data_IF_377826807833
#
_entry.id   IF_377826807833
#
_cell.length_a   1.000
_cell.length_b   1.000
_cell.length_c   1.000
_cell.angle_alpha   90.00
_cell.angle_beta   90.00
_cell.angle_gamma   90.00
#
_symmetry.space_group_name_H-M   'P 1'
#
loop_
_entity.id
_entity.type
_entity.pdbx_description
1 polymer ?
#
# COMPACT_ATOMS: atom_id res chain seq x y z
N UNK A 1 15.74 3.47 -41.61
CA UNK A 1 15.10 3.88 -40.61
C UNK A 1 15.31 3.10 -39.20
N UNK A 2 14.94 1.76 -39.43
CA UNK A 2 15.01 0.85 -38.26
C UNK A 2 16.24 0.73 -37.87
N UNK A 3 17.37 0.23 -38.61
CA UNK A 3 18.82 0.44 -38.59
C UNK A 3 19.38 1.46 -37.82
N UNK A 4 19.01 2.81 -38.29
CA UNK A 4 19.56 3.78 -37.96
C UNK A 4 19.16 3.98 -36.12
N UNK A 5 18.29 3.75 -36.07
CA UNK A 5 16.93 3.85 -34.46
C UNK A 5 18.44 2.77 -33.61
N UNK A 6 18.58 1.25 -34.31
CA UNK A 6 19.34 0.87 -33.44
C UNK A 6 20.60 1.19 -33.48
N UNK A 7 20.67 1.21 -34.41
CA UNK A 7 22.89 2.18 -34.05
C UNK A 7 22.61 3.68 -33.13
N UNK A 8 21.54 4.16 -33.29
CA UNK A 8 21.92 5.53 -32.19
C UNK A 8 21.62 4.96 -30.76
N UNK A 9 20.69 4.00 -30.36
CA UNK A 9 20.34 3.39 -29.01
C UNK A 9 21.46 2.82 -28.81
N UNK A 10 22.11 1.99 -29.50
CA UNK A 10 23.38 1.33 -29.24
C UNK A 10 24.76 1.98 -29.22
N UNK A 11 25.19 3.03 -29.51
CA UNK A 11 26.10 4.33 -29.43
C UNK A 11 25.37 5.45 -28.13
N UNK A 12 24.02 5.43 -27.97
CA UNK A 12 23.66 5.78 -26.25
C UNK A 12 24.20 5.12 -25.13
N UNK A 13 23.63 3.95 -25.29
CA UNK A 13 24.35 2.74 -24.31
C UNK A 13 25.77 2.77 -24.01
N UNK A 14 26.59 2.91 -24.84
CA UNK A 14 27.91 3.03 -25.29
C UNK A 14 28.49 3.92 -24.61
N UNK A 15 28.02 4.90 -25.03
CA UNK A 15 28.19 6.67 -24.48
C UNK A 15 28.42 6.65 -22.86
N UNK A 16 26.97 6.12 -22.73
CA UNK A 16 26.65 6.03 -20.94
C UNK A 16 26.79 5.00 -20.16
N UNK A 17 27.70 4.13 -20.44
CA UNK A 17 27.53 2.87 -19.48
C UNK A 17 27.49 3.07 -18.45
N UNK A 18 28.90 4.11 -18.00
CA UNK A 18 28.65 4.30 -16.54
C UNK A 18 27.95 4.68 -15.68
N UNK A 19 27.04 5.84 -16.22
CA UNK A 19 25.86 6.55 -15.67
C UNK A 19 24.81 5.35 -15.77
N UNK A 20 24.44 4.49 -16.62
CA UNK A 20 23.30 3.46 -16.81
C UNK A 20 24.25 2.17 -15.07
N UNK A 21 25.18 2.44 -15.02
CA UNK A 21 25.95 0.80 -14.63
C UNK A 21 25.26 1.47 -13.17
N UNK A 22 26.09 3.34 -12.50
CA UNK A 22 25.80 3.88 -11.53
C UNK A 22 24.19 3.90 -10.95
N UNK A 23 23.43 3.95 -11.93
CA UNK A 23 22.04 4.30 -12.13
C UNK A 23 21.41 3.05 -11.56
N UNK A 24 21.94 2.17 -12.05
CA UNK A 24 21.14 0.61 -11.64
C UNK A 24 21.30 0.12 -10.26
N UNK A 25 22.82 0.26 -10.11
CA UNK A 25 23.82 0.21 -8.68
C UNK A 25 23.10 1.20 -7.39
N UNK A 26 22.77 1.70 -8.30
CA UNK A 26 21.70 2.70 -7.02
C UNK A 26 19.90 2.77 -6.34
N UNK A 27 19.96 2.24 -7.65
CA UNK A 27 18.69 1.39 -7.59
C UNK A 27 18.16 0.24 -7.18
N UNK A 28 19.44 -0.65 -7.04
CA UNK A 28 19.86 -2.70 -6.96
C UNK A 28 19.66 -1.92 -5.13
N UNK A 29 21.06 -0.95 -4.82
CA UNK A 29 21.46 -1.06 -3.33
C UNK A 29 19.97 -0.18 -2.51
N UNK A 30 19.28 0.67 -3.29
CA UNK A 30 18.03 1.24 -2.86
C UNK A 30 16.54 0.11 -2.39
N UNK A 31 16.70 -0.59 -3.34
CA UNK A 31 15.53 -1.91 -3.29
C UNK A 31 16.24 -3.07 -2.04
N UNK A 32 17.43 -3.14 -2.15
CA UNK A 32 18.48 -3.91 -0.97
C UNK A 32 17.80 -3.52 0.70
N UNK A 33 18.35 -1.97 0.64
CA UNK A 33 17.92 -1.34 1.86
C UNK A 33 16.85 -1.59 2.52
N UNK A 34 15.40 -1.13 1.14
CA UNK A 34 13.69 -1.66 1.63
C UNK A 34 14.09 -2.63 1.98
N UNK A 35 14.31 -3.77 1.50
CA UNK A 35 14.01 -5.23 1.60
C UNK A 35 14.51 -5.34 3.27
N UNK A 36 15.63 -5.05 3.38
CA UNK A 36 16.56 -4.97 4.79
C UNK A 36 15.55 -3.82 5.65
N UNK A 37 14.91 -3.18 5.38
CA UNK A 37 14.43 -2.37 6.45
C UNK A 37 12.85 -2.60 6.60
N UNK A 38 12.53 -3.18 5.57
CA UNK A 38 10.87 -4.39 6.14
C UNK A 38 11.24 -5.19 6.92
N UNK A 39 12.27 -6.99 6.60
CA UNK A 39 12.79 -7.57 7.07
C UNK A 39 12.75 -7.15 8.80
N UNK A 40 13.88 -6.35 9.03
CA UNK A 40 14.15 -6.02 10.50
C UNK A 40 12.73 -4.84 11.43
N UNK A 41 12.07 -4.49 10.46
CA UNK A 41 10.89 -4.01 10.67
C UNK A 41 9.79 -5.05 11.08
N UNK A 42 9.57 -6.08 10.59
CA UNK A 42 8.78 -7.53 10.53
C UNK A 42 9.44 -8.20 11.72
N UNK A 43 10.54 -8.46 12.10
CA UNK A 43 11.44 -9.24 13.00
C UNK A 43 10.59 -8.14 14.75
N UNK A 44 10.85 -6.74 14.48
CA UNK A 44 10.64 -6.11 15.13
C UNK A 44 8.88 -6.32 15.70
N UNK A 45 8.39 -6.10 14.99
CA UNK A 45 6.78 -5.90 15.06
C UNK A 45 6.27 -7.76 16.32
N UNK A 46 7.17 -8.71 15.17
CA UNK A 46 7.10 -9.90 16.08
C UNK A 46 6.93 -10.13 17.26
N UNK A 47 8.52 -8.84 17.66
CA UNK A 47 9.32 -9.30 18.98
C UNK A 47 7.67 -7.95 20.11
N UNK A 48 7.59 -7.12 19.45
CA UNK A 48 7.14 -6.28 20.37
C UNK A 48 5.35 -7.17 20.43
N UNK A 49 4.70 -7.88 19.36
CA UNK A 49 3.71 -9.23 19.69
C UNK A 49 4.15 -9.90 21.46
N UNK A 50 5.19 -10.34 20.88
CA UNK A 50 5.23 -11.49 22.04
C UNK A 50 5.19 -11.09 23.22
N UNK A 51 5.84 -9.97 23.62
CA UNK A 51 6.36 -9.15 24.15
C UNK A 51 4.98 -7.87 24.86
N UNK A 52 4.28 -7.94 24.13
CA UNK A 52 3.28 -6.91 24.38
C UNK A 52 2.47 -6.59 25.67
N UNK A 53 2.43 -7.85 26.29
CA UNK A 53 1.80 -7.53 27.98
C UNK A 53 2.76 -7.01 28.45
N UNK A 54 4.44 -7.22 28.70
CA UNK A 54 5.27 -6.51 29.25
C UNK A 54 5.57 -5.05 28.67
N UNK A 55 5.22 -4.78 27.42
CA UNK A 55 5.54 -3.78 26.93
C UNK A 55 4.22 -2.61 27.55
N UNK A 56 3.39 -2.78 27.47
CA UNK A 56 2.46 -2.33 27.74
C UNK A 56 2.44 -1.79 29.48
N UNK A 57 2.38 -3.08 30.50
CA UNK A 57 2.51 -3.10 31.81
C UNK A 57 4.19 -1.68 32.42
N UNK A 58 4.85 -1.98 31.53
CA UNK A 58 6.40 -0.83 31.32
C UNK A 58 5.62 0.31 31.32
N UNK A 59 5.32 0.72 30.04
CA UNK A 59 4.52 1.78 29.81
C UNK A 59 3.60 2.68 30.59
N UNK A 60 2.90 2.11 31.46
CA UNK A 60 1.77 2.17 32.24
C UNK A 60 2.69 2.55 33.60
N UNK A 61 3.52 1.38 33.92
CA UNK A 61 4.57 1.90 35.08
C UNK A 61 5.18 3.48 34.86
N UNK A 62 5.69 3.82 34.07
CA UNK A 62 6.44 5.18 33.75
C UNK A 62 5.27 5.99 33.80
N UNK A 63 4.36 5.97 32.87
CA UNK A 63 2.93 6.85 32.89
C UNK A 63 2.75 7.47 34.65
N UNK A 64 2.55 6.83 35.45
CA UNK A 64 2.26 6.89 36.74
C UNK A 64 3.49 7.20 37.58
N UNK A 65 4.73 6.92 37.08
CA UNK A 65 6.06 7.59 37.76
C UNK A 65 6.48 9.09 37.60
N UNK A 66 5.78 9.42 36.07
CA UNK A 66 5.91 10.66 36.05
C UNK A 66 4.62 11.67 35.64
N UNK A 67 3.51 11.23 36.04
CA UNK A 67 2.36 12.13 35.94
C UNK A 67 1.44 11.67 37.17
N UNK A 68 0.42 12.53 37.59
CA UNK A 68 -0.33 12.45 38.74
C UNK A 68 -1.72 11.66 38.39
N UNK A 69 -1.85 10.79 39.31
CA UNK A 69 -2.97 10.15 39.26
C UNK A 69 -3.96 9.96 37.99
N UNK A 70 -4.75 10.90 37.95
CA UNK A 70 -5.64 11.84 37.33
C UNK A 70 -4.94 12.21 36.13
N UNK A 71 -3.77 13.01 35.72
CA UNK A 71 -3.51 12.87 34.24
C UNK A 71 -2.98 11.62 33.63
N UNK A 72 -2.47 10.67 34.72
CA UNK A 72 -1.67 9.05 34.43
C UNK A 72 -3.42 8.30 33.56
N UNK A 73 -4.35 8.50 34.40
CA UNK A 73 -5.83 8.08 34.17
C UNK A 73 -6.76 8.67 32.73
N UNK A 74 -6.16 9.90 31.82
CA UNK A 74 -6.86 10.35 31.31
C UNK A 74 -5.57 10.16 30.43
N UNK A 75 -4.67 9.98 30.13
CA UNK A 75 -3.11 9.49 29.15
C UNK A 75 -3.78 8.24 28.56
N UNK A 76 -4.28 7.10 29.85
CA UNK A 76 -4.58 5.99 29.28
C UNK A 76 -5.84 5.68 28.64
N UNK A 77 -7.04 6.34 28.88
CA UNK A 77 -7.91 6.56 28.02
C UNK A 77 -7.76 7.14 26.88
N UNK A 78 -7.17 8.15 26.66
CA UNK A 78 -7.05 8.14 25.21
C UNK A 78 -6.09 7.37 24.58
N UNK A 79 -4.96 6.64 25.38
CA UNK A 79 -4.39 5.39 24.62
C UNK A 79 -5.14 4.00 24.39
N UNK A 80 -6.23 4.13 24.86
CA UNK A 80 -6.94 2.88 24.91
C UNK A 80 -8.04 3.11 23.60
N UNK A 81 -8.56 4.68 23.69
CA UNK A 81 -9.49 5.08 22.19
C UNK A 81 -8.54 5.20 21.55
N UNK A 82 -7.75 5.29 21.25
CA UNK A 82 -6.34 5.57 20.02
C UNK A 82 -6.28 3.94 19.25
N UNK A 83 -6.09 2.73 20.53
CA UNK A 83 -5.89 1.82 20.19
C UNK A 83 -6.91 0.73 19.60
N UNK A 84 -8.49 1.26 20.31
CA UNK A 84 -9.32 0.99 19.16
C UNK A 84 -10.16 1.34 17.97
N UNK A 85 -9.65 2.92 17.91
CA UNK A 85 -9.97 3.58 16.58
C UNK A 85 -9.12 2.64 15.68
N UNK A 86 -7.73 2.35 16.01
CA UNK A 86 -6.44 2.33 14.89
C UNK A 86 -7.12 0.61 14.81
N UNK A 87 -7.15 -0.38 15.56
CA UNK A 87 -7.73 -1.55 15.55
C UNK A 87 -8.33 -1.83 14.38
N UNK A 88 -9.93 -1.06 14.88
CA UNK A 88 -10.76 -0.53 13.56
C UNK A 88 -10.43 0.02 12.29
N UNK A 89 -9.41 0.63 12.18
CA UNK A 89 -8.84 0.98 10.98
C UNK A 89 -8.48 0.38 10.42
N UNK A 90 -7.25 -0.31 10.61
CA UNK A 90 -6.69 -1.55 10.53
C UNK A 90 -7.58 -2.90 9.88
N UNK A 91 -8.31 -3.25 10.68
CA UNK A 91 -9.51 -4.16 10.54
C UNK A 91 -10.05 -4.26 9.24
N UNK A 92 -10.87 -2.25 9.36
CA UNK A 92 -11.31 -2.09 8.33
C UNK A 92 -10.49 -1.88 6.56
N UNK A 93 -9.44 -1.59 6.84
CA UNK A 93 -8.80 -1.43 5.46
C UNK A 93 -8.18 -3.13 4.80
N UNK A 94 -7.95 -4.18 5.98
CA UNK A 94 -7.91 -5.51 5.20
C UNK A 94 -8.73 -6.02 4.76
N UNK A 95 -10.54 -5.83 5.42
CA UNK A 95 -11.44 -6.15 4.59
C UNK A 95 -11.50 -5.38 3.04
N UNK A 96 -11.48 -3.95 2.91
CA UNK A 96 -11.36 -3.00 1.83
C UNK A 96 -10.63 -3.63 1.02
N UNK A 97 -9.53 -3.95 1.21
CA UNK A 97 -8.05 -4.49 0.44
C UNK A 97 -8.22 -5.81 -0.40
N UNK A 98 -9.08 -6.56 0.35
CA UNK A 98 -9.66 -8.25 -0.07
C UNK A 98 -10.72 -7.60 -0.64
N UNK A 99 -11.62 -7.21 -0.67
CA UNK A 99 -13.23 -6.67 -1.32
C UNK A 99 -12.39 -5.96 -3.31
N UNK A 100 -11.55 -5.16 -2.49
CA UNK A 100 -10.39 -4.42 -4.02
C UNK A 100 -9.83 -5.72 -4.66
N UNK A 101 -9.29 -6.45 -4.22
CA UNK A 101 -8.70 -7.34 -4.97
C UNK A 101 -9.58 -8.67 -6.06
N UNK A 102 -10.64 -9.09 -5.35
CA UNK A 102 -11.75 -9.85 -5.25
C UNK A 102 -12.14 -8.93 -6.75
N UNK A 103 -12.77 -7.30 -6.65
CA UNK A 103 -13.99 -6.73 -7.59
C UNK A 103 -12.37 -6.42 -8.90
N UNK A 104 -10.93 -5.97 -8.32
CA UNK A 104 -10.10 -6.02 -9.74
C UNK A 104 -10.15 -7.13 -10.51
N UNK A 105 -9.99 -8.34 -9.99
CA UNK A 105 -10.09 -9.52 -10.72
C UNK A 105 -11.08 -10.03 -11.08
N UNK A 106 -12.03 -9.84 -10.68
CA UNK A 106 -13.64 -10.54 -11.56
C UNK A 106 -13.60 -9.59 -12.39
N UNK A 107 -13.36 -7.92 -12.50
CA UNK A 107 -13.77 -6.85 -13.60
C UNK A 107 -12.89 -7.13 -14.74
N UNK A 108 -11.59 -7.87 -14.37
CA UNK A 108 -10.60 -7.79 -15.54
C UNK A 108 -10.34 -9.23 -15.98
N UNK A 109 -10.78 -9.77 -15.81
CA UNK A 109 -11.08 -11.63 -16.06
C UNK A 109 -12.55 -11.42 -16.83
N UNK A 110 -13.52 -10.59 -16.61
CA UNK A 110 -14.62 -10.61 -17.50
C UNK A 110 -14.48 -9.54 -18.77
N UNK A 111 -13.63 -8.47 -18.59
CA UNK A 111 -12.82 -7.56 -20.18
C UNK A 111 -12.01 -8.41 -20.61
N UNK A 112 -11.53 -9.12 -20.28
CA UNK A 112 -10.03 -9.96 -20.98
C UNK A 112 -8.95 -9.52 -20.85
N UNK A 113 -8.93 -8.44 -19.78
CA UNK A 113 -7.96 -7.96 -19.93
C UNK A 113 -6.58 -9.03 -19.38
N UNK A 114 -5.17 -8.59 -20.11
CA UNK A 114 -3.76 -9.59 -19.74
C UNK A 114 -3.40 -9.52 -17.94
N UNK A 115 -2.89 -9.99 -17.35
CA UNK A 115 -2.18 -9.97 -16.15
C UNK A 115 -3.36 -9.41 -14.84
N UNK A 116 -4.44 -10.11 -15.41
CA UNK A 116 -5.59 -10.01 -14.54
C UNK A 116 -4.93 -10.24 -13.25
N UNK A 117 -4.42 -11.11 -13.03
CA UNK A 117 -4.45 -11.88 -11.39
C UNK A 117 -3.01 -11.37 -10.73
N UNK A 118 -2.46 -10.40 -11.21
CA UNK A 118 -1.01 -9.60 -10.74
C UNK A 118 -1.55 -8.62 -10.37
N UNK A 119 -2.19 -7.99 -11.50
CA UNK A 119 -2.64 -6.16 -11.06
C UNK A 119 -3.58 -6.12 -9.91
N UNK A 120 -4.62 -7.55 -9.65
CA UNK A 120 -5.31 -7.61 -9.00
C UNK A 120 -5.21 -7.42 -7.35
N UNK A 121 -4.03 -8.56 -7.57
CA UNK A 121 -3.25 -9.07 -6.22
C UNK A 121 -2.16 -8.01 -5.92
N UNK A 122 -1.85 -6.62 -6.75
CA UNK A 122 -1.03 -5.49 -6.42
C UNK A 122 -1.92 -4.94 -5.79
N UNK A 123 -3.15 -4.36 -6.71
CA UNK A 123 -4.25 -3.56 -5.98
C UNK A 123 -4.45 -4.23 -4.48
N UNK A 124 -5.02 -4.95 -4.38
CA UNK A 124 -5.22 -5.69 -3.15
C UNK A 124 -4.21 -5.76 -2.15
N UNK A 125 -2.89 -5.93 -2.07
CA UNK A 125 -1.97 -5.50 -1.27
C UNK A 125 -1.32 -4.09 -1.00
N UNK A 126 -0.87 -3.71 -2.12
CA UNK A 126 -0.55 -1.61 -2.03
C UNK A 126 -1.70 -0.95 -1.67
N UNK A 127 -3.05 -1.54 -1.64
CA UNK A 127 -4.10 -0.67 -1.10
C UNK A 127 -4.25 -0.57 1.04
N UNK A 128 -3.36 -1.47 1.38
CA UNK A 128 -3.20 -1.24 2.65
C UNK A 128 -2.68 -0.19 2.96
N UNK A 129 -1.88 0.56 2.32
CA UNK A 129 -1.27 1.83 2.56
C UNK A 129 -2.76 2.50 1.93
N UNK A 130 -3.28 3.57 2.35
CA UNK A 130 -4.13 4.25 1.92
C UNK A 130 -3.56 5.87 0.84
N UNK A 131 -4.39 5.59 -0.11
CA UNK A 131 -3.71 7.05 -1.14
C UNK A 131 -2.57 6.11 -2.07
N UNK A 132 -1.61 6.45 -1.57
CA UNK A 132 -0.27 5.90 -2.05
C UNK A 132 -0.41 4.56 -2.86
N UNK A 133 -1.26 3.50 -2.29
CA UNK A 133 -1.21 1.83 -2.80
C UNK A 133 -1.82 2.17 -3.95
N UNK A 134 -2.70 2.86 -4.14
CA UNK A 134 -3.63 3.09 -5.25
C UNK A 134 -2.89 3.91 -6.44
N UNK A 135 -2.49 5.10 -6.07
CA UNK A 135 -1.58 5.70 -7.20
C UNK A 135 -0.41 4.49 -7.68
N UNK A 136 0.24 3.46 -7.02
CA UNK A 136 1.46 3.06 -7.38
C UNK A 136 0.65 1.64 -8.05
N UNK A 137 -0.18 1.08 -7.29
CA UNK A 137 -0.84 0.21 -8.45
C UNK A 137 -1.78 0.66 -9.59
N UNK A 138 -2.22 1.85 -9.76
CA UNK A 138 -2.25 2.45 -11.07
C UNK A 138 -1.28 2.44 -12.01
N UNK A 139 -0.54 3.02 -11.25
CA UNK A 139 1.08 3.50 -12.37
C UNK A 139 1.80 2.10 -12.61
N UNK A 140 1.77 0.85 -11.77
CA UNK A 140 2.11 0.00 -12.44
C UNK A 140 1.42 -0.91 -13.38
N UNK A 141 -0.28 -0.94 -13.12
CA UNK A 141 -1.39 -1.39 -13.63
C UNK A 141 -1.18 -1.06 -15.44
N UNK A 142 -1.08 0.24 -15.83
CA UNK A 142 -1.31 1.36 -16.71
C UNK A 142 0.02 0.94 -17.40
N UNK A 143 0.99 0.47 -16.53
CA UNK A 143 2.65 0.08 -17.21
C UNK A 143 2.24 -1.14 -17.65
N UNK A 144 2.22 -2.15 -16.85
CA UNK A 144 1.89 -3.44 -17.71
C UNK A 144 0.77 -3.92 -18.56
N UNK A 145 -0.38 -3.01 -19.08
CA UNK A 145 -1.24 -3.24 -19.83
C UNK A 145 -0.62 -2.37 -21.08
N UNK A 146 -0.43 -1.26 -20.90
CA UNK A 146 0.44 -0.89 -22.11
C UNK A 146 1.66 -1.34 -22.86
N UNK A 147 2.46 -2.13 -22.04
CA UNK A 147 3.26 -3.38 -22.51
C UNK A 147 2.55 -4.82 -23.54
N UNK A 148 1.71 -5.19 -23.11
CA UNK A 148 1.31 -6.19 -22.92
C UNK A 148 0.23 -5.97 -23.94
N UNK A 149 -0.80 -4.72 -23.74
CA UNK A 149 -1.96 -4.45 -25.17
C UNK A 149 -1.86 -3.47 -24.93
N UNK A 150 -1.68 -2.49 -25.78
CA UNK A 150 -1.71 -0.79 -25.62
C UNK A 150 -2.66 -0.36 -26.32
N UNK A 151 -3.66 -1.32 -27.25
CA UNK A 151 -4.83 -1.02 -27.72
C UNK A 151 -6.34 -0.76 -26.58
N UNK A 152 -6.03 -1.78 -25.46
CA UNK A 152 -6.62 -1.72 -24.49
C UNK A 152 -6.57 -0.99 -22.72
N UNK A 153 -5.95 -0.08 -23.06
CA UNK A 153 -4.58 0.97 -22.11
C UNK A 153 -6.07 1.89 -21.63
N UNK A 154 -6.73 2.39 -22.72
CA UNK A 154 -7.72 3.50 -21.99
C UNK A 154 -9.22 2.56 -21.77
N UNK A 155 -9.40 1.35 -22.07
CA UNK A 155 -10.45 0.53 -21.59
C UNK A 155 -10.27 0.03 -19.83
N UNK A 156 -8.32 -0.01 -19.37
CA UNK A 156 -8.27 0.16 -18.31
C UNK A 156 -8.13 1.06 -17.09
N UNK A 157 -7.75 2.36 -17.76
CA UNK A 157 -7.83 3.39 -17.24
C UNK A 157 -9.38 3.67 -16.60
N UNK A 158 -10.38 3.57 -17.34
CA UNK A 158 -12.14 3.91 -17.59
C UNK A 158 -12.09 3.10 -16.36
N UNK A 159 -12.15 1.41 -16.33
CA UNK A 159 -12.29 0.66 -15.81
C UNK A 159 -11.77 0.66 -13.90
N UNK A 160 -10.52 1.43 -14.20
CA UNK A 160 -9.55 2.03 -12.49
C UNK A 160 -10.27 3.19 -12.15
N UNK A 161 -10.77 3.87 -12.95
CA UNK A 161 -11.45 5.26 -12.40
C UNK A 161 -12.07 3.98 -11.68
N UNK A 162 -13.34 3.95 -12.37
CA UNK A 162 -15.02 3.29 -11.89
C UNK A 162 -14.89 2.07 -10.87
N UNK A 163 -13.97 1.77 -10.47
CA UNK A 163 -13.78 1.02 -8.81
C UNK A 163 -13.06 1.93 -7.91
N UNK A 164 -12.10 2.55 -8.66
CA UNK A 164 -11.75 3.71 -7.50
C UNK A 164 -12.75 4.28 -6.91
N UNK A 165 -13.89 4.74 -7.87
CA UNK A 165 -14.91 5.66 -7.33
C UNK A 165 -15.77 4.62 -6.11
N UNK A 166 -15.89 3.42 -6.76
CA UNK A 166 -16.80 2.39 -5.95
C UNK A 166 -16.13 2.00 -4.86
N UNK A 167 -14.65 1.72 -4.29
CA UNK A 167 -14.06 2.18 -3.09
C UNK A 167 -14.37 3.54 -2.22
N UNK A 168 -13.99 4.76 -3.08
CA UNK A 168 -14.32 5.95 -2.16
C UNK A 168 -15.63 6.20 -1.66
N UNK A 169 -16.64 5.81 -2.52
CA UNK A 169 -18.30 6.38 -2.45
C UNK A 169 -18.31 5.09 -1.51
N UNK A 170 -18.49 4.08 -1.54
CA UNK A 170 -19.19 3.10 -1.28
C UNK A 170 -18.89 2.37 -0.01
N UNK A 171 -17.21 1.75 -0.42
CA UNK A 171 -16.74 0.46 0.12
C UNK A 171 -16.43 1.54 1.56
N UNK A 172 -15.13 2.70 1.27
CA UNK A 172 -14.73 3.04 2.16
C UNK A 172 -15.06 3.64 3.68
N UNK A 173 -16.50 4.51 3.39
CA UNK A 173 -17.65 4.87 4.46
C UNK A 173 -18.20 3.71 5.11
N UNK A 174 -18.30 2.83 4.51
CA UNK A 174 -19.31 1.58 4.87
C UNK A 174 -17.85 0.82 5.65
N UNK A 175 -17.27 0.49 5.28
CA UNK A 175 -16.12 -0.35 6.49
C UNK A 175 -15.49 0.64 7.03
N UNK A 176 -14.56 1.23 6.57
CA UNK A 176 -13.55 1.93 7.66
C UNK A 176 -14.16 2.94 8.53
N UNK A 177 -15.34 3.68 7.47
CA UNK A 177 -16.11 4.91 8.23
C UNK A 177 -16.88 4.54 9.74
N UNK A 178 -17.88 2.76 9.84
CA UNK A 178 -18.27 2.02 11.26
C UNK A 178 -17.14 1.36 11.72
N UNK A 179 -15.61 1.41 11.21
CA UNK A 179 -15.37 0.39 11.87
C UNK A 179 -14.28 1.11 12.87
N UNK A 180 -14.13 2.85 12.54
CA UNK A 180 -13.82 3.86 13.38
C UNK A 180 -14.63 4.51 14.44
N UNK A 181 -15.70 4.45 13.91
CA UNK A 181 -17.00 4.94 14.76
C UNK A 181 -17.34 6.15 14.50
N UNK A 182 -17.11 7.08 12.84
CA UNK A 182 -17.17 8.21 12.33
C UNK A 182 -18.85 7.45 12.00
N UNK A 183 -20.14 8.43 12.58
CA UNK A 183 -21.34 9.08 11.81
C UNK A 183 -21.18 8.90 10.23
N UNK A 184 -22.27 8.49 9.46
CA UNK A 184 -22.65 8.53 8.26
C UNK A 184 -22.50 10.34 7.64
N UNK A 185 -22.81 10.65 8.82
CA UNK A 185 -22.98 12.52 8.31
C UNK A 185 -21.52 13.63 8.43
N UNK A 186 -20.56 12.85 8.18
CA UNK A 186 -18.86 13.47 7.58
C UNK A 186 -18.30 12.93 6.81
#
# INVERSE_FOLDING_TARGET
>A
QAKEVYQTMLNYLQNNKRLLLEQTFLATASVLEVLTSCVIGFVVAIYCLLEKHRLVRNFKCVIFAFCSKERAAYILHVLQTAEQIFRGFVGGQLVVALLLGVMYFVSMKLCSFPYATVISLLVAVLSLIPILGTLISALIGCFLILVAAPEKIWYFIILYIVLQRIEADLLYPKIVGKAVGLSELW
#
